data_IF_128399073529
#
_entry.id   IF_128399073529
#
_cell.length_a   1.000
_cell.length_b   1.000
_cell.length_c   1.000
_cell.angle_alpha   90.00
_cell.angle_beta   90.00
_cell.angle_gamma   90.00
#
_symmetry.space_group_name_H-M   'P 1'
#
loop_
_entity.id
_entity.type
_entity.pdbx_description
1 polymer ?
#
# COMPACT_ATOMS: atom_id res chain seq x y z
N UNK A 1 9.19 -29.38 -19.72
CA UNK A 1 9.97 -28.42 -20.26
C UNK A 1 9.25 -27.27 -20.36
N UNK A 2 8.57 -26.93 -21.20
CA UNK A 2 7.64 -25.51 -21.47
C UNK A 2 6.72 -25.45 -20.45
N UNK A 3 6.18 -26.68 -20.04
CA UNK A 3 5.05 -26.92 -18.85
C UNK A 3 5.73 -26.28 -17.25
N UNK A 4 7.41 -26.77 -17.14
CA UNK A 4 7.21 -26.11 -16.06
C UNK A 4 7.91 -25.28 -15.99
N UNK A 5 8.07 -24.24 -16.85
CA UNK A 5 8.34 -23.09 -17.12
C UNK A 5 7.33 -22.18 -17.72
N UNK A 6 5.80 -22.30 -17.76
CA UNK A 6 5.28 -21.51 -18.38
C UNK A 6 5.48 -20.03 -17.88
N UNK A 7 5.40 -20.15 -16.31
CA UNK A 7 5.12 -18.46 -15.89
C UNK A 7 6.53 -17.87 -15.82
N UNK A 8 7.54 -18.24 -16.83
CA UNK A 8 9.03 -17.95 -16.86
C UNK A 8 9.07 -17.31 -17.96
N UNK A 9 8.85 -15.89 -18.48
CA UNK A 9 8.99 -14.95 -19.52
C UNK A 9 10.35 -15.46 -20.47
N UNK A 10 11.63 -15.83 -20.35
CA UNK A 10 12.80 -16.17 -20.75
C UNK A 10 12.17 -17.66 -21.11
N UNK A 11 11.98 -18.53 -20.24
CA UNK A 11 12.11 -19.83 -20.51
C UNK A 11 10.94 -20.65 -21.41
N UNK A 12 9.19 -19.72 -21.10
CA UNK A 12 8.59 -20.22 -21.59
C UNK A 12 8.50 -19.57 -23.45
N UNK A 13 9.29 -18.51 -23.60
CA UNK A 13 9.36 -18.33 -24.89
C UNK A 13 10.34 -18.89 -25.33
N UNK A 14 11.53 -19.41 -25.18
CA UNK A 14 12.36 -20.04 -25.68
C UNK A 14 12.12 -21.71 -25.92
N UNK A 15 11.29 -22.42 -24.44
CA UNK A 15 10.75 -23.72 -25.07
C UNK A 15 9.34 -23.76 -25.76
N UNK A 16 8.81 -22.33 -25.96
CA UNK A 16 7.68 -22.39 -26.63
C UNK A 16 7.97 -22.42 -28.52
N UNK A 17 9.31 -21.79 -28.97
CA UNK A 17 9.61 -21.68 -29.94
C UNK A 17 10.19 -22.59 -30.32
N UNK A 18 10.68 -23.39 -29.31
CA UNK A 18 11.50 -25.14 -29.90
C UNK A 18 10.06 -25.94 -30.23
N UNK A 19 9.00 -25.78 -28.81
CA UNK A 19 8.15 -27.11 -29.58
C UNK A 19 7.67 -26.56 -30.54
N UNK A 20 6.98 -25.22 -31.27
CA UNK A 20 6.42 -25.16 -32.06
C UNK A 20 7.78 -25.39 -33.78
N UNK A 21 8.90 -25.32 -33.64
CA UNK A 21 9.67 -26.36 -34.90
C UNK A 21 9.62 -26.87 -34.76
N UNK A 22 9.84 -27.96 -33.71
CA UNK A 22 9.61 -29.34 -33.61
C UNK A 22 8.08 -29.87 -34.29
N UNK A 23 6.92 -29.17 -34.09
CA UNK A 23 5.77 -29.42 -34.47
C UNK A 23 5.60 -29.21 -35.98
N UNK A 24 6.08 -28.30 -36.30
CA UNK A 24 6.38 -27.52 -37.75
C UNK A 24 6.85 -29.10 -38.72
N UNK A 25 8.39 -29.46 -37.89
CA UNK A 25 9.24 -30.47 -38.77
C UNK A 25 8.47 -32.24 -39.03
N UNK A 26 6.77 -32.16 -37.82
CA UNK A 26 6.68 -33.30 -37.69
C UNK A 26 5.18 -33.67 -39.03
N UNK A 27 5.60 -34.60 -40.06
CA UNK A 27 4.54 -34.87 -41.44
C UNK A 27 4.49 -36.34 -40.95
N UNK A 28 2.98 -37.17 -40.90
CA UNK A 28 1.29 -35.90 -40.46
C UNK A 28 2.27 -35.45 -39.24
N UNK A 29 1.80 -34.64 -38.58
CA UNK A 29 1.23 -34.13 -37.27
C UNK A 29 0.36 -34.40 -36.39
N UNK A 30 0.43 -35.35 -35.06
CA UNK A 30 -0.02 -35.76 -34.50
C UNK A 30 -1.53 -35.25 -34.34
N UNK A 31 -2.84 -35.93 -34.41
CA UNK A 31 -3.69 -35.41 -34.18
C UNK A 31 -4.12 -34.84 -32.66
N UNK A 32 -3.25 -35.19 -31.83
CA UNK A 32 -3.25 -34.60 -30.33
C UNK A 32 -2.34 -33.39 -30.32
N UNK A 33 -1.56 -32.70 -30.91
CA UNK A 33 -0.88 -31.83 -31.18
C UNK A 33 -1.32 -30.61 -32.18
N UNK A 34 -2.54 -30.42 -32.53
CA UNK A 34 -3.18 -30.05 -33.96
C UNK A 34 -3.47 -28.35 -32.95
N UNK A 35 -4.03 -28.76 -31.83
CA UNK A 35 -4.30 -27.92 -30.71
C UNK A 35 -3.35 -27.26 -30.02
N UNK A 36 -2.20 -28.01 -29.71
CA UNK A 36 -1.14 -27.06 -29.50
C UNK A 36 -0.82 -26.53 -30.06
N UNK A 37 -0.33 -26.60 -31.51
CA UNK A 37 -0.18 -26.05 -32.71
C UNK A 37 -0.97 -24.31 -33.36
N UNK A 38 -2.51 -24.75 -32.85
CA UNK A 38 -3.07 -23.74 -32.76
C UNK A 38 -3.07 -22.78 -32.12
N UNK A 39 -2.76 -22.99 -30.88
CA UNK A 39 -2.55 -22.07 -29.75
C UNK A 39 -1.06 -21.35 -29.52
N UNK A 40 -0.34 -21.76 -29.92
CA UNK A 40 1.18 -21.52 -30.03
C UNK A 40 1.70 -20.10 -29.39
N UNK A 41 0.59 -19.55 -29.91
CA UNK A 41 0.69 -17.68 -29.40
C UNK A 41 0.68 -17.53 -28.27
N UNK A 42 0.09 -19.13 -27.37
CA UNK A 42 -0.03 -18.77 -25.90
C UNK A 42 1.23 -18.99 -25.11
N UNK A 43 2.61 -19.55 -25.82
CA UNK A 43 3.60 -20.30 -25.37
C UNK A 43 4.36 -19.34 -24.61
N UNK A 44 3.82 -18.13 -25.34
CA UNK A 44 5.14 -16.92 -24.41
C UNK A 44 4.44 -16.38 -23.07
N UNK A 45 4.89 -16.44 -21.77
CA UNK A 45 3.75 -15.76 -20.67
C UNK A 45 3.86 -14.32 -21.53
N UNK A 46 2.08 -14.02 -21.41
CA UNK A 46 1.79 -12.63 -21.65
C UNK A 46 1.96 -12.21 -20.06
N UNK A 47 2.47 -10.09 -20.45
CA UNK A 47 2.70 -9.59 -19.56
C UNK A 47 1.77 -8.62 -19.51
N UNK A 48 0.42 -8.73 -18.28
CA UNK A 48 -0.43 -7.83 -18.48
C UNK A 48 -0.63 -6.57 -17.66
N UNK A 49 -1.23 -5.58 -18.59
CA UNK A 49 -0.77 -3.94 -18.31
C UNK A 49 -1.98 -3.25 -18.16
N UNK A 50 -2.15 -2.77 -17.38
CA UNK A 50 -3.87 -1.83 -16.90
C UNK A 50 -3.53 -0.50 -16.32
N UNK A 51 -3.20 0.35 -17.51
CA UNK A 51 -2.85 1.57 -17.55
C UNK A 51 -4.44 2.89 -17.59
N UNK A 52 -3.81 3.68 -17.16
CA UNK A 52 -5.12 4.62 -16.64
C UNK A 52 -4.78 6.00 -16.12
N UNK A 53 -5.20 7.40 -16.07
CA UNK A 53 -5.23 8.39 -15.46
C UNK A 53 -5.09 8.58 -14.13
N UNK A 54 -4.81 9.49 -13.37
CA UNK A 54 -5.25 10.03 -12.02
C UNK A 54 -6.67 10.01 -11.96
N UNK A 55 -7.55 10.36 -13.00
CA UNK A 55 -9.20 10.59 -12.44
C UNK A 55 -9.84 8.88 -12.06
N UNK A 56 -9.12 7.96 -13.58
CA UNK A 56 -9.64 6.64 -12.97
C UNK A 56 -9.00 6.04 -11.65
N UNK A 57 -7.62 6.05 -11.62
CA UNK A 57 -7.36 5.57 -10.60
C UNK A 57 -7.85 5.75 -9.07
N UNK A 58 -7.66 7.30 -8.78
CA UNK A 58 -7.92 8.07 -7.48
C UNK A 58 -9.80 8.19 -7.64
N UNK A 59 -10.13 8.02 -8.56
CA UNK A 59 -11.77 8.52 -8.46
C UNK A 59 -12.73 7.35 -8.83
N UNK A 60 -12.86 7.11 -10.10
CA UNK A 60 -13.98 6.80 -10.65
C UNK A 60 -13.77 4.82 -10.22
N UNK A 61 -12.58 4.37 -11.08
CA UNK A 61 -12.22 2.94 -11.08
C UNK A 61 -11.21 2.43 -9.38
N UNK A 62 -11.06 3.75 -8.77
CA UNK A 62 -10.35 2.84 -7.59
C UNK A 62 -11.03 1.76 -6.53
N UNK A 63 -12.58 1.75 -6.70
CA UNK A 63 -12.85 0.44 -6.50
C UNK A 63 -12.50 -0.87 -6.97
N UNK A 64 -12.33 -1.16 -8.34
CA UNK A 64 -12.07 -2.04 -9.22
C UNK A 64 -10.57 -2.27 -8.86
N UNK A 65 -9.74 -0.80 -8.75
CA UNK A 65 -8.42 -1.16 -8.63
C UNK A 65 -7.96 -2.04 -7.14
N UNK A 66 -8.24 -1.00 -6.21
CA UNK A 66 -8.04 -2.02 -4.73
C UNK A 66 -8.74 -3.33 -4.94
N UNK A 67 -9.86 -3.95 -5.33
CA UNK A 67 -10.30 -5.05 -5.70
C UNK A 67 -9.17 -5.92 -6.05
N UNK A 68 -9.15 -5.60 -7.16
CA UNK A 68 -7.61 -6.17 -8.51
C UNK A 68 -6.21 -6.11 -6.97
N UNK A 69 -5.72 -5.22 -6.39
CA UNK A 69 -4.68 -5.42 -5.82
C UNK A 69 -4.89 -6.45 -5.12
N UNK A 70 -6.32 -6.23 -3.84
CA UNK A 70 -6.83 -7.78 -2.84
C UNK A 70 -6.34 -8.83 -3.67
N UNK A 71 -6.93 -9.31 -4.71
CA UNK A 71 -6.91 -10.92 -5.61
C UNK A 71 -6.02 -11.54 -5.25
N UNK A 72 -4.55 -10.42 -5.77
CA UNK A 72 -2.72 -11.16 -5.26
C UNK A 72 -2.66 -11.75 -6.86
N UNK A 73 -3.38 -11.23 -8.08
CA UNK A 73 -3.25 -11.30 -9.31
C UNK A 73 -1.94 -11.18 -10.15
N UNK A 74 -1.61 -11.96 -10.84
CA UNK A 74 -0.15 -10.94 -11.21
C UNK A 74 -0.57 -10.27 -12.34
N UNK A 75 -0.88 -8.79 -12.00
CA UNK A 75 -1.09 -7.77 -13.26
C UNK A 75 -0.30 -6.23 -12.84
N UNK A 76 -0.04 -5.80 -13.76
CA UNK A 76 1.01 -4.84 -13.53
C UNK A 76 -0.27 -3.31 -14.35
N UNK A 77 -0.29 -2.52 -12.97
CA UNK A 77 -1.04 -1.15 -12.96
C UNK A 77 0.00 -0.06 -13.40
N UNK A 78 -0.65 0.78 -14.15
CA UNK A 78 0.25 2.43 -14.10
C UNK A 78 -0.27 3.35 -14.12
N UNK A 79 -0.57 4.25 -13.54
CA UNK A 79 -0.96 4.97 -13.23
C UNK A 79 -0.50 6.34 -13.95
N UNK A 80 -0.72 6.87 -15.09
CA UNK A 80 -0.10 8.47 -15.20
C UNK A 80 -0.90 9.47 -14.41
N UNK A 81 -0.34 9.63 -13.57
CA UNK A 81 -0.51 10.98 -12.73
C UNK A 81 -1.00 12.23 -12.89
N UNK A 82 -1.54 12.74 -13.46
CA UNK A 82 -1.60 14.28 -14.00
C UNK A 82 -2.35 14.99 -12.82
N UNK A 83 -2.98 14.31 -11.68
CA UNK A 83 -3.79 15.37 -10.90
C UNK A 83 -4.69 16.04 -11.31
N UNK A 84 -5.75 15.74 -12.34
CA UNK A 84 -6.46 16.41 -12.73
C UNK A 84 -6.96 15.44 -13.96
N UNK A 85 -8.54 15.55 -14.23
CA UNK A 85 -9.35 14.71 -15.46
C UNK A 85 -9.04 15.81 -16.79
N UNK A 86 -7.72 15.56 -17.45
CA UNK A 86 -7.15 16.10 -18.40
C UNK A 86 -7.39 15.79 -19.85
N UNK A 87 -8.28 15.26 -20.05
CA UNK A 87 -8.82 14.85 -21.22
C UNK A 87 -10.22 15.49 -21.32
N UNK A 88 -11.29 15.44 -19.99
CA UNK A 88 -11.95 16.07 -20.06
C UNK A 88 -11.93 17.86 -19.47
N UNK A 89 -10.37 18.40 -20.21
CA UNK A 89 -10.70 19.96 -19.83
C UNK A 89 -10.29 20.35 -18.51
N UNK A 90 -9.24 19.55 -17.67
CA UNK A 90 -8.74 19.94 -16.17
C UNK A 90 -9.77 19.88 -15.25
N UNK A 91 -10.81 19.10 -14.49
CA UNK A 91 -11.69 18.74 -13.36
C UNK A 91 -10.73 18.34 -12.34
N UNK A 92 -10.89 18.82 -11.31
CA UNK A 92 -10.52 18.55 -10.35
C UNK A 92 -10.62 17.06 -9.77
N UNK A 93 -9.46 16.26 -9.58
CA UNK A 93 -9.51 14.50 -9.17
C UNK A 93 -9.34 14.70 -7.99
N UNK A 94 -9.65 13.49 -6.88
CA UNK A 94 -9.01 13.02 -5.42
C UNK A 94 -7.60 13.84 -5.41
N UNK A 95 -6.71 13.11 -6.68
CA UNK A 95 -5.13 13.21 -7.16
C UNK A 95 -4.76 14.85 -7.30
N UNK A 96 -5.78 15.74 -6.97
CA UNK A 96 -5.22 16.93 -7.23
C UNK A 96 -4.74 17.85 -6.35
N UNK A 97 -3.92 18.41 -6.23
CA UNK A 97 -2.66 18.61 -4.72
C UNK A 97 -3.51 20.06 -4.31
N UNK A 98 -2.98 20.18 -2.53
CA UNK A 98 -3.48 21.49 -2.43
C UNK A 98 -3.28 22.88 -2.74
N UNK A 99 -3.74 24.10 -2.67
CA UNK A 99 -3.62 24.74 -3.58
C UNK A 99 -3.68 24.77 -5.16
N UNK A 100 -3.85 24.17 -5.55
CA UNK A 100 -4.07 23.64 -6.77
C UNK A 100 -5.55 24.48 -7.35
N UNK A 101 -5.68 25.14 -8.59
CA UNK A 101 -6.65 25.41 -9.27
C UNK A 101 -7.12 24.40 -10.41
N UNK A 102 -8.53 24.19 -10.36
CA UNK A 102 -8.74 23.28 -11.28
C UNK A 102 -10.65 23.47 -11.74
N UNK A 103 -11.22 22.96 -12.92
CA UNK A 103 -12.56 22.90 -12.62
C UNK A 103 -13.40 22.32 -11.62
N UNK A 104 -14.13 22.98 -10.71
CA UNK A 104 -14.72 21.93 -9.33
C UNK A 104 -13.75 23.04 -8.53
N UNK A 105 -12.28 23.08 -8.65
CA UNK A 105 -11.44 23.67 -7.83
C UNK A 105 -10.93 25.17 -7.69
N UNK A 106 -12.14 25.89 -7.85
CA UNK A 106 -11.70 27.81 -8.25
C UNK A 106 -10.85 27.82 -6.98
N UNK A 107 -10.70 28.09 -5.98
CA UNK A 107 -10.39 28.44 -4.72
C UNK A 107 -9.32 28.08 -4.50
N UNK A 108 -8.74 26.85 -5.26
CA UNK A 108 -7.94 26.05 -4.78
C UNK A 108 -8.75 24.53 -4.24
N UNK A 109 -8.12 23.21 -4.24
CA UNK A 109 -8.16 22.56 -3.43
C UNK A 109 -7.75 23.03 -1.77
N UNK A 110 -8.84 22.61 -1.48
CA UNK A 110 -8.57 22.82 0.03
C UNK A 110 -7.95 21.24 0.99
N UNK A 111 -8.18 19.99 0.34
CA UNK A 111 -7.55 18.86 1.32
C UNK A 111 -6.13 18.48 0.53
N UNK A 112 -5.87 17.38 1.00
CA UNK A 112 -4.05 16.86 0.42
C UNK A 112 -4.57 15.85 -0.37
N UNK A 113 -3.66 15.63 -1.35
CA UNK A 113 -3.47 14.68 -2.34
C UNK A 113 -4.09 13.19 -1.78
N UNK A 114 -5.27 12.68 -2.48
CA UNK A 114 -5.56 11.15 -1.57
C UNK A 114 -3.82 10.40 -1.81
N UNK A 115 -3.40 9.76 -1.32
CA UNK A 115 -1.92 8.80 -1.44
C UNK A 115 -2.62 7.49 -1.40
N UNK A 116 -2.73 7.30 -3.02
CA UNK A 116 -2.89 5.92 -3.49
C UNK A 116 -2.15 4.86 -3.22
N UNK A 117 -0.55 5.34 -3.15
CA UNK A 117 0.46 4.71 -2.93
C UNK A 117 0.44 3.97 -1.59
N UNK A 118 0.51 4.55 -0.56
CA UNK A 118 0.63 4.37 0.93
C UNK A 118 -0.80 3.70 1.09
N UNK A 119 -1.82 3.42 0.34
CA UNK A 119 -2.99 2.93 0.37
C UNK A 119 -3.17 0.96 0.03
N UNK A 120 -2.50 1.31 -1.31
CA UNK A 120 -1.93 0.40 -2.16
C UNK A 120 -0.87 -0.52 -1.45
N UNK A 121 -0.20 0.31 -0.41
CA UNK A 121 1.42 -0.47 0.41
C UNK A 121 0.15 -1.24 1.58
N UNK A 122 -0.57 -1.13 2.20
CA UNK A 122 -0.97 -1.82 3.26
C UNK A 122 -1.87 -3.27 2.91
N UNK A 123 -1.30 -3.71 1.49
CA UNK A 123 -1.58 -4.69 1.34
C UNK A 123 -0.06 -5.89 1.37
N UNK A 124 0.00 -6.67 1.94
CA UNK A 124 1.25 -7.35 2.28
C UNK A 124 2.16 -8.03 0.60
N UNK A 125 0.91 -8.08 -0.38
CA UNK A 125 2.13 -8.85 -1.59
C UNK A 125 1.56 -7.98 -2.71
N UNK A 126 1.13 -6.56 -2.50
CA UNK A 126 1.26 -5.62 -3.88
C UNK A 126 3.03 -4.80 -4.19
N UNK A 127 3.15 -5.21 -4.94
CA UNK A 127 4.47 -4.12 -5.55
C UNK A 127 3.99 -2.48 -5.40
N UNK A 128 4.80 -1.81 -4.88
CA UNK A 128 4.37 -0.35 -4.98
C UNK A 128 5.54 0.76 -5.69
N UNK A 129 5.12 1.36 -6.53
CA UNK A 129 6.12 2.52 -6.86
C UNK A 129 5.76 3.63 -7.53
N UNK A 130 6.69 4.61 -6.81
CA UNK A 130 6.59 6.06 -7.17
C UNK A 130 7.48 6.72 -8.39
N UNK A 131 6.98 7.22 -9.68
CA UNK A 131 8.40 7.26 -10.18
C UNK A 131 8.07 8.58 -10.94
N UNK A 132 9.48 9.43 -11.51
CA UNK A 132 9.26 10.43 -12.38
C UNK A 132 10.44 10.36 -13.23
N UNK A 133 9.84 9.52 -14.86
CA UNK A 133 11.34 9.64 -15.49
C UNK A 133 12.25 11.09 -15.65
N UNK A 134 11.69 12.02 -15.72
CA UNK A 134 12.39 13.35 -15.58
C UNK A 134 13.54 13.79 -14.59
N UNK A 135 13.13 13.16 -13.27
CA UNK A 135 13.94 13.32 -12.26
C UNK A 135 14.86 12.20 -11.92
N UNK A 136 14.50 11.03 -12.29
CA UNK A 136 15.62 9.85 -12.27
C UNK A 136 14.79 8.50 -13.36
N UNK A 137 15.18 8.49 -14.37
CA UNK A 137 15.48 8.26 -15.54
C UNK A 137 15.99 6.12 -14.73
N UNK A 138 16.68 6.02 -14.52
CA UNK A 138 17.15 4.88 -13.69
C UNK A 138 16.19 4.12 -12.90
N UNK A 139 15.84 5.12 -11.88
CA UNK A 139 14.45 4.67 -10.66
C UNK A 139 13.52 4.85 -11.50
N UNK A 140 13.21 4.96 -12.59
CA UNK A 140 11.82 4.63 -13.01
C UNK A 140 12.11 2.95 -13.77
N UNK A 141 12.92 3.23 -14.97
CA UNK A 141 13.08 1.57 -15.59
C UNK A 141 13.39 0.91 -14.69
N UNK A 142 13.74 0.86 -13.29
CA UNK A 142 14.32 -0.24 -12.66
C UNK A 142 12.78 -0.72 -11.61
N UNK A 143 12.19 0.05 -11.18
CA UNK A 143 10.46 0.35 -10.81
C UNK A 143 9.92 -0.66 -12.17
N UNK A 144 10.39 -0.22 -13.26
CA UNK A 144 9.41 -1.37 -14.24
C UNK A 144 9.79 -2.75 -14.28
N UNK A 145 10.94 -2.93 -14.00
CA UNK A 145 11.20 -3.96 -14.51
C UNK A 145 10.83 -4.68 -13.04
N UNK A 146 10.92 -4.22 -11.52
CA UNK A 146 11.18 -5.29 -10.60
C UNK A 146 9.28 -5.41 -10.55
N UNK A 147 8.41 -4.29 -11.27
CA UNK A 147 7.28 -4.52 -11.17
C UNK A 147 6.74 -5.88 -11.89
N UNK A 148 6.86 -5.52 -13.57
CA UNK A 148 7.32 -7.21 -14.05
C UNK A 148 7.58 -8.02 -13.46
N UNK A 149 8.38 -8.20 -12.64
CA UNK A 149 9.15 -9.05 -12.00
C UNK A 149 8.74 -9.94 -11.05
N UNK A 150 7.69 -8.90 -10.25
CA UNK A 150 7.38 -9.33 -9.30
C UNK A 150 5.83 -10.44 -9.34
N UNK A 151 5.72 -11.57 -9.08
CA UNK A 151 4.93 -12.61 -9.07
C UNK A 151 3.42 -12.65 -8.24
N UNK A 152 2.86 -10.85 -8.59
CA UNK A 152 1.59 -10.44 -8.01
C UNK A 152 1.16 -9.26 -8.68
N UNK A 153 0.85 -8.50 -7.94
CA UNK A 153 0.18 -6.99 -8.21
C UNK A 153 0.92 -6.17 -8.15
N UNK A 154 1.16 -5.18 -9.12
CA UNK A 154 2.15 -4.21 -9.12
C UNK A 154 1.24 -2.93 -9.22
N UNK A 155 1.41 -1.67 -8.71
CA UNK A 155 0.86 -0.75 -8.92
C UNK A 155 2.32 0.74 -8.86
N UNK A 156 2.41 1.10 -10.70
CA UNK A 156 3.31 2.21 -10.85
C UNK A 156 2.51 3.24 -10.96
N UNK A 157 3.17 4.51 -10.28
CA UNK A 157 2.52 6.06 -10.18
C UNK A 157 3.21 6.75 -10.67
N UNK A 158 3.07 7.31 -11.94
CA UNK A 158 4.10 7.59 -12.47
C UNK A 158 3.49 9.68 -12.84
N UNK A 159 4.33 10.44 -12.25
CA UNK A 159 4.02 12.08 -12.67
C UNK A 159 4.34 12.44 -13.58
N UNK A 160 3.18 12.67 -14.41
CA UNK A 160 2.99 13.29 -15.84
C UNK A 160 2.89 14.91 -16.07
N UNK A 161 3.41 15.67 -16.33
CA UNK A 161 3.05 16.88 -16.43
C UNK A 161 2.08 17.03 -17.59
N UNK A 162 1.73 18.26 -17.84
CA UNK A 162 -0.01 18.51 -18.65
C UNK A 162 -0.01 19.30 -18.70
N UNK A 163 -0.70 19.83 -20.07
CA UNK A 163 -0.70 21.10 -20.98
C UNK A 163 -1.56 21.79 -19.74
N UNK A 164 -2.82 21.08 -18.45
CA UNK A 164 -3.55 21.64 -17.81
C UNK A 164 -3.00 22.68 -16.97
N UNK A 165 -1.65 21.76 -16.30
CA UNK A 165 -0.73 22.59 -15.35
C UNK A 165 -0.54 24.23 -15.48
N UNK A 166 0.01 24.28 -17.35
CA UNK A 166 0.14 25.28 -17.50
C UNK A 166 1.76 26.03 -17.14
N UNK A 167 2.29 25.11 -17.31
CA UNK A 167 3.80 25.42 -17.13
C UNK A 167 4.16 26.65 -17.94
N UNK A 168 4.54 27.70 -16.98
CA UNK A 168 5.49 28.95 -17.92
C UNK A 168 6.53 28.56 -18.59
N UNK A 169 7.12 27.41 -18.71
CA UNK A 169 7.93 26.35 -19.26
C UNK A 169 7.86 26.15 -20.26
N UNK A 170 6.29 25.76 -20.54
CA UNK A 170 6.00 24.84 -21.36
C UNK A 170 6.08 23.47 -21.35
N UNK A 171 5.38 22.39 -22.02
CA UNK A 171 5.79 20.78 -22.03
C UNK A 171 7.05 20.50 -23.04
N UNK A 172 7.71 21.55 -23.21
CA UNK A 172 9.47 21.44 -24.04
C UNK A 172 10.30 21.17 -22.81
N UNK A 173 9.97 21.37 -21.35
CA UNK A 173 10.76 21.46 -20.54
C UNK A 173 9.91 20.92 -19.76
N UNK A 174 9.48 19.81 -19.80
CA UNK A 174 8.86 18.53 -18.85
C UNK A 174 9.76 18.09 -18.37
N UNK A 175 11.05 17.27 -18.19
CA UNK A 175 11.78 16.88 -17.29
C UNK A 175 12.46 17.48 -16.15
N UNK A 176 12.97 19.10 -16.28
CA UNK A 176 12.87 20.07 -15.58
C UNK A 176 11.62 20.36 -14.55
N UNK A 177 10.59 20.14 -15.06
CA UNK A 177 9.21 20.16 -14.25
C UNK A 177 9.60 18.60 -13.29
N UNK A 178 9.55 18.00 -13.79
CA UNK A 178 9.21 16.72 -12.95
C UNK A 178 10.55 16.48 -11.81
N UNK A 179 11.58 16.93 -12.32
CA UNK A 179 12.63 16.99 -11.72
C UNK A 179 12.92 18.23 -10.48
N UNK A 180 12.13 18.93 -10.57
CA UNK A 180 11.69 20.30 -9.45
C UNK A 180 10.51 19.92 -8.67
N UNK A 181 10.05 18.56 -9.28
CA UNK A 181 8.80 17.79 -8.09
C UNK A 181 9.06 17.35 -6.91
N UNK A 182 9.99 16.36 -7.82
CA UNK A 182 10.86 15.58 -6.77
C UNK A 182 11.54 16.47 -6.17
N UNK A 183 12.62 17.15 -6.45
CA UNK A 183 14.19 18.03 -5.66
C UNK A 183 12.74 19.37 -4.38
N UNK A 184 11.70 19.24 -4.71
CA UNK A 184 10.72 19.80 -3.85
C UNK A 184 10.50 18.95 -2.73
N UNK A 185 10.11 17.85 -2.78
CA UNK A 185 9.28 17.10 -2.39
C UNK A 185 7.56 17.08 -2.29
N UNK A 186 7.36 17.34 -3.41
CA UNK A 186 6.29 17.52 -3.96
C UNK A 186 5.43 16.42 -4.30
N UNK A 187 6.68 15.62 -5.00
CA UNK A 187 6.07 14.31 -5.69
C UNK A 187 7.55 13.28 -5.20
N UNK A 188 7.60 12.46 -4.21
CA UNK A 188 8.31 11.44 -3.52
C UNK A 188 8.72 10.58 -4.77
N UNK A 189 9.88 10.16 -4.38
CA UNK A 189 10.07 8.73 -5.41
C UNK A 189 10.60 7.69 -4.17
N UNK A 190 9.75 6.47 -4.40
CA UNK A 190 9.83 5.04 -3.58
C UNK A 190 9.35 4.16 -4.40
N UNK A 191 10.14 3.17 -3.47
CA UNK A 191 9.27 1.73 -4.08
C UNK A 191 9.01 0.75 -2.73
N UNK A 192 7.97 0.06 -3.24
CA UNK A 192 7.80 -0.89 -1.96
C UNK A 192 7.53 -2.37 -2.87
N UNK A 193 8.70 -3.16 -2.10
CA UNK A 193 8.81 -4.54 -2.83
C UNK A 193 8.33 -5.53 -1.54
N UNK A 194 7.36 -6.25 -1.67
CA UNK A 194 7.02 -7.15 -0.70
C UNK A 194 7.80 -8.47 -0.86
N UNK A 195 8.74 -9.01 -1.77
CA UNK A 195 9.15 -9.95 -1.80
C UNK A 195 11.07 -9.62 -0.74
N UNK A 196 10.95 -8.42 -0.24
CA UNK A 196 12.22 -7.82 0.25
C UNK A 196 11.66 -8.17 1.92
N UNK A 197 10.33 -8.37 2.20
CA UNK A 197 9.67 -8.70 3.40
C UNK A 197 10.10 -10.10 3.59
N UNK A 198 9.88 -11.04 2.57
CA UNK A 198 9.57 -12.85 3.15
C UNK A 198 11.07 -12.85 3.08
N UNK A 199 11.93 -11.95 2.50
CA UNK A 199 13.68 -11.72 2.79
C UNK A 199 14.25 -11.16 4.37
N UNK A 200 13.48 -11.00 5.05
CA UNK A 200 13.41 -10.35 6.94
C UNK A 200 13.62 -8.06 6.23
N UNK A 201 14.49 -8.28 4.93
CA UNK A 201 14.30 -6.53 4.87
C UNK A 201 13.08 -6.13 4.74
N UNK A 202 13.46 -4.33 5.29
CA UNK A 202 12.68 -3.44 5.15
C UNK A 202 12.13 -3.44 3.40
N UNK A 203 10.57 -3.93 3.01
CA UNK A 203 10.21 -4.01 2.01
C UNK A 203 10.55 -2.47 1.38
N UNK A 204 10.25 -1.42 1.66
CA UNK A 204 10.08 0.07 1.88
C UNK A 204 11.40 0.51 1.66
N UNK A 205 11.48 0.90 0.52
CA UNK A 205 12.65 2.10 -0.21
C UNK A 205 12.63 3.04 -0.58
N UNK A 206 13.06 4.51 0.05
CA UNK A 206 12.66 6.07 -0.24
C UNK A 206 14.19 6.30 -1.51
N UNK A 207 13.85 6.15 -2.35
CA UNK A 207 14.68 6.80 -3.84
C UNK A 207 14.98 8.48 -3.71
N UNK A 208 13.95 9.67 -3.13
CA UNK A 208 14.07 10.33 -3.22
C UNK A 208 14.62 11.06 -1.91
N UNK A 209 15.70 11.11 -1.45
CA UNK A 209 15.98 10.96 0.17
C UNK A 209 16.32 12.28 0.47
N UNK A 210 16.35 13.18 -0.03
CA UNK A 210 16.68 14.64 0.46
C UNK A 210 15.61 15.93 -0.40
N UNK A 211 14.73 16.69 0.72
CA UNK A 211 14.33 17.70 -0.08
C UNK A 211 15.38 18.61 -0.36
N UNK A 212 15.25 19.71 -1.24
CA UNK A 212 15.88 20.89 -1.55
C UNK A 212 14.86 22.08 -1.34
N UNK A 213 16.07 23.18 -0.08
CA UNK A 213 15.18 24.49 0.57
C UNK A 213 14.72 25.45 -0.69
N UNK A 214 14.06 26.17 -0.39
CA UNK A 214 13.19 27.01 -2.19
C UNK A 214 12.86 26.12 -3.42
N UNK A 215 13.41 25.47 -3.73
CA UNK A 215 12.60 24.17 -5.31
C UNK A 215 10.93 24.32 -4.80
N UNK A 216 10.17 23.93 -3.92
CA UNK A 216 8.74 23.90 -3.59
C UNK A 216 8.17 25.27 -4.36
N UNK A 217 8.34 26.85 -3.66
CA UNK A 217 7.85 28.13 -4.18
C UNK A 217 8.32 28.25 -5.39
N UNK A 218 9.25 27.85 -5.55
CA UNK A 218 9.69 28.25 -7.67
C UNK A 218 9.10 27.07 -7.69
N UNK A 219 8.85 25.83 -8.05
CA UNK A 219 8.17 24.84 -8.57
C UNK A 219 6.36 25.12 -8.72
N UNK A 220 5.91 25.84 -7.80
CA UNK A 220 4.35 26.26 -7.56
C UNK A 220 4.22 27.48 -8.51
N UNK A 221 5.35 28.41 -8.47
CA UNK A 221 5.03 29.41 -9.44
C UNK A 221 5.61 29.08 -10.57
N UNK A 222 6.12 28.22 -11.11
CA UNK A 222 5.98 28.03 -12.63
C UNK A 222 4.48 27.43 -13.02
N UNK A 223 4.03 27.13 -12.34
CA UNK A 223 2.53 25.98 -12.82
C UNK A 223 1.25 27.08 -12.12
N UNK A 224 0.63 27.68 -13.98
CA UNK A 224 -0.42 28.70 -13.41
C UNK A 224 -1.49 28.20 -12.61
N UNK A 225 -1.68 26.86 -12.63
CA UNK A 225 -2.67 26.30 -11.82
C UNK A 225 -2.45 26.62 -10.05
N UNK A 226 -1.27 26.77 -10.06
CA UNK A 226 -1.06 27.51 -8.27
C UNK A 226 -0.86 29.08 -8.43
N UNK A 227 -0.61 29.44 -9.49
CA UNK A 227 0.14 31.06 -9.29
C UNK A 227 -1.56 31.98 -9.71
N UNK A 228 -2.06 31.12 -10.39
CA UNK A 228 -3.44 31.88 -10.56
C UNK A 228 -4.53 32.19 -9.39
N UNK A 229 -4.14 31.13 -8.51
CA UNK A 229 -4.58 31.35 -6.63
C UNK A 229 -3.98 32.52 -6.22
N UNK A 230 -2.47 32.46 -6.31
CA UNK A 230 -1.71 33.39 -5.20
C UNK A 230 -1.91 34.90 -6.41
N UNK A 231 -2.28 35.29 -7.55
CA UNK A 231 -2.83 36.54 -8.08
C UNK A 231 -4.10 36.93 -7.52
N UNK A 232 -5.39 36.26 -7.38
CA UNK A 232 -6.64 36.10 -7.09
C UNK A 232 -7.35 36.53 -5.34
N UNK A 233 -6.13 35.56 -5.01
CA UNK A 233 -6.12 35.48 -3.48
C UNK A 233 -5.09 35.28 -2.68
N UNK A 234 -4.32 36.25 -3.04
CA UNK A 234 -2.85 36.23 -2.03
C UNK A 234 -2.81 35.36 -1.09
N UNK A 235 -3.77 36.12 0.43
CA UNK A 235 -3.29 35.28 1.72
C UNK A 235 -4.18 33.75 1.50
N UNK A 236 -5.14 33.79 1.28
CA UNK A 236 -5.43 32.49 1.10
C UNK A 236 -4.43 31.26 0.02
N UNK A 237 -3.74 31.26 -1.04
CA UNK A 237 -2.93 31.10 -1.41
C UNK A 237 -1.93 30.67 -0.31
N UNK A 238 -1.11 31.48 0.24
CA UNK A 238 -0.50 32.05 1.45
C UNK A 238 -0.55 30.39 2.38
N UNK A 239 -1.84 30.73 2.75
CA UNK A 239 -2.19 29.75 3.75
C UNK A 239 -2.31 28.30 3.27
N UNK A 240 -2.69 28.12 1.95
CA UNK A 240 -2.77 26.95 1.43
C UNK A 240 -1.40 26.32 1.21
N UNK A 241 -0.07 27.30 0.60
CA UNK A 241 0.78 26.99 0.02
C UNK A 241 1.85 26.61 1.70
N UNK A 242 1.62 27.43 2.23
CA UNK A 242 2.10 26.63 3.74
C UNK A 242 1.82 25.58 4.63
N UNK A 243 0.45 24.99 4.55
CA UNK A 243 -0.04 23.87 4.50
C UNK A 243 0.36 23.01 3.53
N UNK A 244 0.47 22.99 2.32
CA UNK A 244 0.95 22.27 1.65
C UNK A 244 2.55 21.49 1.90
N UNK A 245 3.39 22.92 2.10
CA UNK A 245 4.44 22.69 2.59
C UNK A 245 4.84 21.69 3.99
N UNK A 246 4.23 22.43 4.83
CA UNK A 246 3.75 21.54 6.54
C UNK A 246 3.64 19.82 6.14
N UNK A 247 2.58 19.57 5.23
CA UNK A 247 2.16 18.50 4.62
C UNK A 247 3.61 17.68 4.35
N UNK A 248 4.52 18.15 3.14
CA UNK A 248 4.99 17.87 2.58
C UNK A 248 6.58 17.07 3.53
N UNK A 249 6.55 18.38 4.55
CA UNK A 249 7.98 18.03 5.36
C UNK A 249 7.28 17.21 6.43
N UNK A 250 5.95 16.33 6.63
CA UNK A 250 5.74 15.81 7.21
C UNK A 250 5.55 14.31 6.63
N UNK A 251 4.81 14.50 5.23
CA UNK A 251 4.81 13.28 4.71
C UNK A 251 6.45 12.47 4.31
N UNK A 252 7.61 13.54 4.10
CA UNK A 252 8.40 13.14 3.71
C UNK A 252 9.75 12.55 5.18
N UNK A 253 9.24 13.15 6.80
CA UNK A 253 9.91 12.83 7.76
C UNK A 253 8.97 11.26 7.88
N UNK A 254 7.43 10.90 7.49
CA UNK A 254 7.27 9.72 7.65
C UNK A 254 7.85 8.78 6.65
N UNK A 255 8.12 9.21 4.99
CA UNK A 255 8.74 7.64 4.37
C UNK A 255 9.88 7.52 4.88
N UNK A 256 11.35 8.57 5.35
CA UNK A 256 12.50 8.32 6.19
C UNK A 256 12.33 7.37 7.53
N UNK A 257 11.26 7.82 8.18
CA UNK A 257 11.44 7.05 9.18
C UNK A 257 11.11 5.01 8.88
N UNK A 258 10.18 5.50 7.80
CA UNK A 258 9.53 3.93 7.15
C UNK A 258 11.18 2.97 6.83
N UNK A 259 11.25 4.27 5.63
CA UNK A 259 12.61 3.43 5.42
C UNK A 259 13.87 3.19 6.04
N UNK A 260 14.01 4.27 6.73
CA UNK A 260 14.85 3.42 8.29
C UNK A 260 14.53 2.21 9.29
N UNK A 261 13.49 2.35 9.68
CA UNK A 261 13.03 1.11 10.87
C UNK A 261 13.73 -0.06 10.17
N UNK A 262 14.68 -0.28 10.92
CA UNK A 262 15.22 -2.08 11.24
C UNK A 262 13.96 -2.97 10.71
N UNK A 263 13.66 -3.62 10.07
CA UNK A 263 12.83 -4.90 10.78
C UNK A 263 12.91 -5.46 11.93
N UNK A 264 12.76 -4.88 12.97
CA UNK A 264 12.38 -5.74 14.25
C UNK A 264 12.72 -6.66 14.50
N UNK A 265 13.90 -6.85 14.98
CA UNK A 265 14.05 -8.43 15.48
C UNK A 265 12.97 -9.12 16.02
N UNK A 266 12.54 -10.21 15.90
CA UNK A 266 11.65 -10.77 16.87
C UNK A 266 11.80 -10.33 18.84
N UNK A 267 12.86 -9.94 19.03
CA UNK A 267 13.61 -9.45 20.33
C UNK A 267 12.59 -8.35 20.35
N UNK A 268 12.94 -7.50 19.89
CA UNK A 268 12.50 -5.77 19.76
C UNK A 268 10.87 -5.87 20.29
N UNK A 269 10.15 -6.61 18.98
CA UNK A 269 8.50 -6.81 19.53
C UNK A 269 8.43 -7.69 20.52
N UNK A 270 8.98 -8.86 21.35
CA UNK A 270 8.81 -9.60 22.33
C UNK A 270 9.58 -8.92 23.75
N UNK A 271 10.35 -7.50 23.37
CA UNK A 271 10.81 -6.82 24.68
C UNK A 271 10.36 -6.29 25.57
N UNK A 272 8.93 -6.14 25.33
CA UNK A 272 7.55 -5.85 26.75
C UNK A 272 6.96 -6.78 27.08
N UNK A 273 7.17 -8.32 26.34
CA UNK A 273 6.35 -9.63 26.96
C UNK A 273 7.22 -10.42 27.23
N UNK A 274 8.73 -10.16 27.81
CA UNK A 274 8.70 -10.88 28.99
C UNK A 274 8.53 -11.83 30.10
N UNK A 275 7.32 -11.24 30.24
CA UNK A 275 6.67 -12.35 31.73
C UNK A 275 5.65 -13.14 31.16
N UNK A 276 5.46 -13.10 29.48
CA UNK A 276 4.73 -13.66 29.01
C UNK A 276 2.99 -12.94 28.78
N UNK A 277 2.12 -14.21 27.86
CA UNK A 277 1.21 -13.17 27.69
C UNK A 277 0.19 -14.03 27.85
N UNK A 278 -0.95 -13.95 28.45
CA UNK A 278 -2.56 -14.48 28.41
C UNK A 278 -3.61 -14.39 27.73
N UNK A 279 -3.98 -14.89 27.06
CA UNK A 279 -4.71 -14.88 26.15
C UNK A 279 -6.19 -15.99 26.73
N UNK A 280 -7.79 -14.67 26.27
CA UNK A 280 -8.77 -15.33 26.60
C UNK A 280 -9.65 -14.72 25.36
N UNK A 281 -10.70 -15.85 24.94
CA UNK A 281 -10.98 -15.66 24.27
C UNK A 281 -13.06 -15.56 24.04
N UNK A 282 -13.68 -15.02 23.84
CA UNK A 282 -15.12 -14.74 23.37
C UNK A 282 -15.62 -15.31 22.40
N UNK A 283 -16.04 -16.55 22.01
CA UNK A 283 -16.54 -17.11 20.77
C UNK A 283 -17.37 -18.29 20.82
N UNK A 284 -19.01 -18.04 20.19
CA UNK A 284 -19.70 -19.12 19.90
C UNK A 284 -19.30 -19.70 18.90
N UNK A 285 -19.19 -20.08 18.04
CA UNK A 285 -19.18 -20.11 16.31
C UNK A 285 -17.72 -20.97 16.05
N UNK A 286 -16.54 -20.37 17.27
CA UNK A 286 -15.23 -21.21 17.54
C UNK A 286 -14.21 -20.06 15.87
N UNK A 287 -14.58 -19.28 15.62
CA UNK A 287 -13.38 -18.11 14.72
C UNK A 287 -12.77 -17.53 15.72
N UNK A 288 -13.37 -16.96 16.51
CA UNK A 288 -12.44 -16.17 17.54
C UNK A 288 -11.33 -17.09 18.41
N UNK A 289 -11.89 -18.34 18.56
CA UNK A 289 -10.62 -19.57 19.26
C UNK A 289 -9.59 -19.61 18.54
N UNK A 290 -10.35 -20.26 17.21
CA UNK A 290 -8.83 -20.46 16.25
C UNK A 290 -8.38 -19.20 16.10
N UNK A 291 -8.65 -18.10 15.45
CA UNK A 291 -7.41 -16.56 15.79
C UNK A 291 -7.06 -16.59 17.16
N UNK A 292 -6.96 -17.00 18.24
CA UNK A 292 -6.18 -17.31 19.75
C UNK A 292 -5.65 -18.30 19.56
N UNK A 293 -5.63 -19.32 19.10
CA UNK A 293 -4.88 -20.43 19.01
C UNK A 293 -3.66 -20.25 18.25
N UNK A 294 -4.45 -19.58 16.66
CA UNK A 294 -3.15 -19.06 15.50
C UNK A 294 -1.84 -17.66 16.61
N UNK A 295 -2.81 -16.91 17.33
CA UNK A 295 -1.76 -15.83 17.83
C UNK A 295 -0.74 -16.28 18.70
N UNK A 296 -1.61 -17.23 19.82
CA UNK A 296 -0.73 -18.18 20.32
C UNK A 296 0.54 -19.21 19.90
N UNK A 297 0.06 -19.51 18.73
CA UNK A 297 1.02 -19.90 17.68
C UNK A 297 2.12 -18.89 17.25
N UNK A 298 1.96 -18.02 16.68
CA UNK A 298 2.94 -16.98 16.75
C UNK A 298 3.53 -16.36 17.63
N UNK A 299 2.97 -16.10 18.85
CA UNK A 299 3.91 -15.79 19.99
C UNK A 299 4.72 -16.64 20.26
N UNK A 300 4.26 -18.38 20.65
CA UNK A 300 5.38 -19.05 20.78
C UNK A 300 6.91 -19.24 19.66
N UNK A 301 6.17 -19.26 18.64
CA UNK A 301 7.57 -19.16 17.35
C UNK A 301 8.37 -18.36 17.55
N UNK A 302 8.19 -17.05 18.43
CA UNK A 302 8.87 -15.69 18.29
C UNK A 302 9.37 -15.43 19.99
N UNK A 303 9.47 -16.84 20.88
CA UNK A 303 9.88 -16.79 22.21
C UNK A 303 9.23 -15.94 23.21
N UNK A 304 7.80 -16.03 23.19
CA UNK A 304 7.19 -15.58 23.77
C UNK A 304 6.28 -16.97 24.52
N UNK A 305 6.73 -16.36 25.83
CA UNK A 305 5.48 -17.37 26.54
C UNK A 305 4.10 -17.07 26.69
N UNK A 306 3.68 -17.94 26.05
CA UNK A 306 1.69 -17.86 26.17
C UNK A 306 1.66 -19.04 27.70
N UNK A 307 1.21 -18.20 28.30
CA UNK A 307 0.95 -18.86 29.70
C UNK A 307 -0.50 -19.33 30.00
N UNK A 308 -1.71 -18.78 28.83
CA UNK A 308 -2.95 -19.41 29.45
C UNK A 308 -3.24 -18.93 27.83
N UNK A 309 -4.45 -19.71 27.41
CA UNK A 309 -5.15 -19.47 26.41
C UNK A 309 -6.55 -20.32 26.23
N UNK A 310 -7.33 -19.82 26.60
CA UNK A 310 -8.68 -20.55 26.69
C UNK A 310 -9.82 -19.12 26.62
N UNK A 311 -10.81 -19.81 27.01
CA UNK A 311 -12.60 -19.39 27.02
C UNK A 311 -12.51 -18.08 28.11
N UNK A 312 -12.84 -17.00 28.12
CA UNK A 312 -13.23 -16.02 29.21
C UNK A 312 -13.92 -15.66 30.08
N UNK A 313 -14.46 -17.20 29.89
CA UNK A 313 -15.17 -17.83 31.36
C UNK A 313 -14.02 -18.09 32.36
N UNK A 314 -13.12 -18.72 32.00
CA UNK A 314 -11.94 -18.63 32.89
C UNK A 314 -11.66 -17.36 33.36
N UNK A 315 -11.59 -16.39 32.96
CA UNK A 315 -11.03 -15.79 33.54
C UNK A 315 -11.19 -14.77 34.96
N UNK A 316 -10.33 -15.09 35.87
CA UNK A 316 -10.33 -14.65 37.47
C UNK A 316 -9.83 -13.17 37.01
N UNK A 317 -10.71 -11.87 37.55
CA UNK A 317 -10.32 -10.55 37.39
C UNK A 317 -9.26 -9.98 38.31
N UNK A 318 -9.12 -10.72 39.11
CA UNK A 318 -8.40 -9.72 40.40
C UNK A 318 -7.06 -11.03 40.20
N UNK A 319 -6.79 -12.05 39.84
CA UNK A 319 -5.54 -12.61 39.15
C UNK A 319 -4.69 -11.76 38.07
N UNK A 320 -5.88 -11.39 36.89
CA UNK A 320 -5.94 -10.82 35.66
C UNK A 320 -4.70 -9.39 36.18
N UNK A 321 -5.51 -8.63 36.96
CA UNK A 321 -5.00 -7.10 37.46
C UNK A 321 -3.60 -7.36 38.25
N UNK A 322 -3.33 -8.46 38.86
CA UNK A 322 -2.35 -8.17 39.46
C UNK A 322 -0.63 -9.48 38.62
N UNK A 323 -0.90 -9.43 37.57
CA UNK A 323 0.44 -10.07 36.78
C UNK A 323 0.83 -8.91 36.28
N UNK A 324 2.04 -9.42 36.15
CA UNK A 324 3.07 -8.46 35.35
C UNK A 324 3.14 -8.93 33.83
N UNK A 325 2.56 -10.07 33.21
CA UNK A 325 2.32 -10.34 31.80
C UNK A 325 1.34 -9.61 31.47
N UNK A 326 0.87 -9.94 29.85
CA UNK A 326 0.17 -9.10 29.07
C UNK A 326 -1.28 -10.19 28.86
N UNK A 327 -2.51 -9.26 28.88
CA UNK A 327 -3.32 -10.08 29.07
C UNK A 327 -4.15 -9.44 27.89
N UNK A 328 -4.58 -10.30 27.31
CA UNK A 328 -5.30 -10.38 25.59
C UNK A 328 -6.58 -10.69 25.50
N UNK A 329 -7.68 -10.10 25.51
CA UNK A 329 -9.25 -10.10 25.38
C UNK A 329 -9.20 -10.65 24.03
N UNK A 330 -10.29 -11.34 23.24
CA UNK A 330 -10.27 -11.89 21.70
C UNK A 330 -11.99 -11.90 21.80
N UNK A 331 -13.07 -10.79 21.42
CA UNK A 331 -14.26 -11.09 21.14
C UNK A 331 -14.43 -10.75 20.02
N UNK A 332 -15.80 -11.96 19.26
CA UNK A 332 -16.56 -11.52 18.01
C UNK A 332 -18.26 -11.60 19.02
N UNK A 333 -19.09 -10.86 18.02
CA UNK A 333 -20.34 -10.84 18.15
C UNK A 333 -20.78 -12.32 17.66
N UNK A 334 -22.31 -12.23 18.14
CA UNK A 334 -23.27 -13.36 17.57
C UNK A 334 -24.22 -13.22 17.44
N UNK A 335 -25.04 -13.82 16.21
CA UNK A 335 -26.33 -13.05 15.98
C UNK A 335 -26.77 -11.46 15.33
N UNK A 336 -27.06 -11.16 15.89
CA UNK A 336 -27.81 -9.58 15.66
C UNK A 336 -26.53 -8.95 16.52
N UNK A 337 -25.66 -8.78 16.87
CA UNK A 337 -24.23 -8.43 17.48
C UNK A 337 -24.45 -8.37 18.86
N UNK A 338 -25.01 -9.67 19.81
CA UNK A 338 -24.89 -10.10 21.23
C UNK A 338 -23.29 -10.27 21.25
N UNK A 339 -22.83 -10.27 22.30
CA UNK A 339 -21.91 -10.91 23.05
C UNK A 339 -21.98 -12.51 23.32
N UNK A 340 -20.58 -13.21 22.66
CA UNK A 340 -20.49 -14.80 23.26
C UNK A 340 -20.70 -15.00 24.74
N UNK A 341 -21.02 -16.16 25.23
CA UNK A 341 -21.62 -16.46 26.55
C UNK A 341 -20.37 -16.44 27.53
N UNK A 342 -19.12 -16.99 27.16
CA UNK A 342 -18.09 -16.87 27.40
C UNK A 342 -17.85 -15.16 27.82
N UNK A 343 -18.06 -14.16 26.93
CA UNK A 343 -17.50 -13.04 26.90
C UNK A 343 -18.71 -12.49 28.18
N UNK A 344 -19.89 -12.97 28.51
CA UNK A 344 -20.74 -12.31 29.10
C UNK A 344 -20.48 -12.46 30.72
N UNK A 345 -19.89 -13.70 30.90
CA UNK A 345 -19.57 -13.69 32.61
C UNK A 345 -18.38 -13.02 33.19
N UNK A 346 -17.34 -12.47 31.99
CA UNK A 346 -16.35 -11.20 32.11
C UNK A 346 -17.02 -10.02 32.33
N UNK A 347 -18.00 -9.82 31.28
CA UNK A 347 -18.89 -8.24 31.28
C UNK A 347 -19.51 -8.21 32.38
N UNK A 348 -20.66 -9.03 33.37
CA UNK A 348 -21.11 -9.04 34.79
C UNK A 348 -20.17 -8.46 35.37
N UNK A 349 -18.97 -9.09 35.08
CA UNK A 349 -17.58 -9.16 36.62
C UNK A 349 -17.49 -8.07 36.54
N UNK A 350 -17.14 -7.24 35.35
CA UNK A 350 -16.69 -5.73 35.05
C UNK A 350 -17.74 -4.93 35.55
N UNK A 351 -18.92 -4.91 34.95
CA UNK A 351 -19.47 -4.33 35.61
C UNK A 351 -20.43 -4.27 36.82
N UNK A 352 -20.08 -4.87 37.64
CA UNK A 352 -20.29 -5.29 39.36
C UNK A 352 -19.39 -3.97 39.39
N UNK A 353 -18.38 -3.56 38.97
CA UNK A 353 -17.30 -3.05 39.65
C UNK A 353 -17.49 -1.54 39.76
N UNK A 354 -16.78 -1.09 41.23
CA UNK A 354 -17.16 0.40 41.07
C UNK A 354 -16.49 1.24 39.58
N UNK A 355 -16.97 2.33 39.15
CA UNK A 355 -16.90 3.50 38.52
C UNK A 355 -15.41 3.86 38.34
N UNK A 356 -15.05 3.90 39.54
CA UNK A 356 -13.62 4.51 39.90
C UNK A 356 -12.25 3.84 40.19
N UNK A 357 -13.08 2.32 39.82
CA UNK A 357 -11.69 1.63 40.07
C UNK A 357 -10.55 1.35 38.88
N UNK A 358 -9.65 1.38 38.97
CA UNK A 358 -8.76 1.31 38.12
C UNK A 358 -7.94 -0.09 37.94
N UNK A 359 -8.22 -0.74 36.90
CA UNK A 359 -7.78 -1.68 36.59
C UNK A 359 -6.29 -1.86 36.73
N UNK A 360 -5.15 -2.52 37.65
CA UNK A 360 -4.09 -2.86 37.26
C UNK A 360 -3.31 -3.51 36.24
N UNK A 361 -2.30 -3.56 35.53
CA UNK A 361 -1.89 -4.55 34.55
C UNK A 361 -1.46 -3.80 33.72
N UNK A 362 -1.39 -5.00 32.45
CA UNK A 362 -0.80 -4.58 31.11
C UNK A 362 -2.35 -5.56 30.28
N UNK A 363 -3.15 -4.73 29.69
CA UNK A 363 -4.30 -5.35 28.93
C UNK A 363 -4.61 -4.92 27.37
N UNK A 364 -4.69 -5.44 26.70
CA UNK A 364 -5.28 -5.15 25.34
C UNK A 364 -6.58 -6.10 24.85
N UNK A 365 -7.50 -5.41 24.04
CA UNK A 365 -9.01 -5.73 23.97
C UNK A 365 -8.59 -6.00 22.32
N UNK A 366 -9.32 -6.86 21.73
CA UNK A 366 -9.64 -6.92 20.08
C UNK A 366 -11.14 -7.45 20.02
N UNK A 367 -12.32 -6.50 19.34
CA UNK A 367 -13.52 -6.62 18.63
C UNK A 367 -12.86 -7.49 17.33
N UNK A 368 -13.42 -8.69 17.12
CA UNK A 368 -13.21 -9.88 15.56
C UNK A 368 -14.41 -9.21 14.44
#
# INVERSE_FOLDING_TARGET
QWLDNADHPEASSRYGERAVEIMNGMTPLPSCLEECKRLSDLFVKTSMWILGGDGWANDIGYGGIDHVLALGENVNIVVLDTEVYSNTGGQGSKATPMGAVAKFMRNGRALQKKDLGQLAMAYPNVYVASCSMGANYSQTVRAFHEAEKHSGPSLVLCYAPCIEHRAKTGLTRMPEDQKAAVESGYYPLYRYDPELAKEGKNPFQLDSKNIKPGVLAQFLKNQNRFEQLARRMPKHADELQTELKHYIEKRHKKLKDIAAEKTHSAEVLTSGLSAGVRIYYGSDTGTTEQLAKRLSGILKRRGVSVNVCTGMDELVLEEATQAEDLLVLMTSTCGDGDMPAAAQALWEQMSALPKNKKLGGRFCMFGM
#
